data_IF_408542656843
#
_entry.id   IF_408542656843
#
_cell.length_a   1.000
_cell.length_b   1.000
_cell.length_c   1.000
_cell.angle_alpha   90.00
_cell.angle_beta   90.00
_cell.angle_gamma   90.00
#
_symmetry.space_group_name_H-M   'P 1'
#
loop_
_entity.id
_entity.type
_entity.pdbx_description
1 polymer ?
#
# COMPACT_ATOMS: atom_id res chain seq x y z
N UNK A 1 10.94 3.28 -28.42
CA UNK A 1 10.68 2.61 -26.73
C UNK A 1 8.82 1.79 -26.16
N UNK A 2 7.97 2.71 -26.59
CA UNK A 2 6.65 1.42 -26.30
C UNK A 2 6.88 -0.25 -26.47
N UNK A 3 7.38 -0.25 -27.67
CA UNK A 3 7.38 -1.47 -28.23
C UNK A 3 7.85 -2.30 -27.27
N UNK A 4 9.37 -2.13 -26.28
CA UNK A 4 10.26 -2.40 -26.03
C UNK A 4 9.62 -2.82 -24.61
N UNK A 5 8.68 -1.44 -23.75
CA UNK A 5 8.14 -2.02 -22.35
C UNK A 5 7.03 -3.25 -22.68
N UNK A 6 6.61 -3.15 -23.56
CA UNK A 6 5.23 -4.30 -24.13
C UNK A 6 6.41 -5.97 -24.33
N UNK A 7 7.45 -5.36 -24.88
CA UNK A 7 8.26 -6.74 -25.22
C UNK A 7 8.73 -7.31 -23.69
N UNK A 8 9.20 -6.50 -22.78
CA UNK A 8 9.53 -6.78 -21.25
C UNK A 8 8.89 -6.83 -20.59
N UNK A 9 7.29 -6.55 -20.40
CA UNK A 9 6.30 -6.69 -19.64
C UNK A 9 5.68 -8.29 -20.14
N UNK A 10 5.67 -8.60 -21.54
CA UNK A 10 5.50 -9.70 -21.56
C UNK A 10 6.51 -10.54 -21.45
N UNK A 11 7.71 -10.52 -21.62
CA UNK A 11 8.87 -11.69 -21.22
C UNK A 11 8.84 -12.07 -19.73
N UNK A 12 8.35 -10.77 -18.70
CA UNK A 12 8.29 -10.89 -17.31
C UNK A 12 7.07 -11.54 -17.33
N UNK A 13 5.99 -11.33 -17.70
CA UNK A 13 4.64 -12.26 -17.56
C UNK A 13 4.36 -13.55 -17.77
N UNK A 14 5.73 -14.13 -18.86
CA UNK A 14 6.09 -15.20 -19.96
C UNK A 14 6.63 -16.00 -19.29
N UNK A 15 7.73 -15.60 -18.13
CA UNK A 15 8.96 -15.80 -17.06
C UNK A 15 8.19 -16.23 -16.04
N UNK A 16 7.00 -15.60 -15.68
CA UNK A 16 6.45 -15.80 -14.42
C UNK A 16 5.27 -16.50 -14.12
N UNK A 17 5.43 -16.92 -15.60
CA UNK A 17 4.01 -18.25 -15.50
C UNK A 17 4.54 -19.51 -15.99
N UNK A 18 5.39 -19.70 -16.31
CA UNK A 18 6.55 -21.14 -16.40
C UNK A 18 6.32 -21.38 -15.08
N UNK A 19 7.08 -20.95 -13.96
CA UNK A 19 6.62 -21.61 -12.32
C UNK A 19 6.00 -21.55 -12.03
N UNK A 20 4.40 -20.96 -12.55
CA UNK A 20 3.18 -21.07 -11.81
C UNK A 20 2.63 -22.34 -12.19
N UNK A 21 2.70 -22.24 -14.02
CA UNK A 21 2.16 -23.60 -14.31
C UNK A 21 2.81 -24.88 -13.54
N UNK A 22 3.82 -25.23 -13.07
CA UNK A 22 4.49 -25.96 -12.82
C UNK A 22 4.85 -25.96 -11.50
N UNK A 23 3.78 -25.09 -10.24
CA UNK A 23 3.39 -25.54 -9.27
C UNK A 23 1.93 -26.27 -8.74
N UNK A 24 2.35 -27.05 -7.72
CA UNK A 24 1.31 -27.69 -7.20
C UNK A 24 0.55 -27.03 -6.54
N UNK A 25 -0.24 -26.71 -6.55
CA UNK A 25 -1.17 -25.64 -4.92
C UNK A 25 -2.94 -25.57 -5.50
N UNK A 26 -3.40 -25.19 -4.89
CA UNK A 26 -4.73 -24.58 -5.07
C UNK A 26 -4.87 -22.91 -5.63
N UNK A 27 -5.45 -22.34 -6.29
CA UNK A 27 -5.90 -21.23 -6.01
C UNK A 27 -6.32 -20.50 -5.69
N UNK A 28 -5.61 -19.24 -4.46
CA UNK A 28 -6.39 -18.97 -3.40
C UNK A 28 -6.59 -17.42 -3.53
N UNK A 29 -7.31 -16.44 -2.81
CA UNK A 29 -7.04 -15.24 -3.25
C UNK A 29 -8.33 -14.48 -2.31
N UNK A 30 -8.63 -13.19 -2.33
CA UNK A 30 -9.50 -12.29 -1.54
C UNK A 30 -9.63 -11.94 -2.61
N UNK A 31 -11.15 -11.23 -2.10
CA UNK A 31 -11.56 -9.90 -2.76
C UNK A 31 -12.58 -9.19 -1.74
N UNK A 32 -12.86 -8.08 -1.77
CA UNK A 32 -13.48 -7.12 -0.87
C UNK A 32 -13.45 -5.68 -1.12
N UNK A 33 -14.21 -5.22 -0.02
CA UNK A 33 -14.63 -3.64 -0.33
C UNK A 33 -14.02 -3.18 1.21
N UNK A 34 -13.34 -2.02 1.17
CA UNK A 34 -13.30 -0.99 2.39
C UNK A 34 -13.99 0.62 2.08
N UNK A 35 -14.11 0.76 2.91
CA UNK A 35 -14.44 2.19 3.27
C UNK A 35 -13.57 2.71 4.49
N UNK A 36 -13.16 3.73 3.76
CA UNK A 36 -12.54 4.98 4.87
C UNK A 36 -13.08 5.92 5.07
N UNK A 37 -13.13 6.46 6.28
CA UNK A 37 -14.17 7.95 6.68
C UNK A 37 -12.77 8.76 6.15
N UNK A 38 -11.87 8.41 5.85
CA UNK A 38 -10.75 9.90 5.34
C UNK A 38 -9.44 8.49 4.42
N UNK A 39 -9.72 9.14 3.06
CA UNK A 39 -8.74 8.15 2.25
C UNK A 39 -7.03 8.43 2.87
N UNK A 40 -6.32 8.11 3.49
CA UNK A 40 -5.45 8.34 3.62
C UNK A 40 -3.78 7.11 2.76
N UNK A 41 -3.22 8.11 1.69
CA UNK A 41 -2.29 7.53 1.28
C UNK A 41 -1.33 8.01 1.03
N UNK A 42 -0.19 7.38 1.65
CA UNK A 42 1.10 7.97 1.70
C UNK A 42 1.63 9.29 2.80
N UNK A 43 1.10 9.65 3.87
CA UNK A 43 0.28 10.38 4.40
C UNK A 43 -0.10 11.91 4.05
N UNK A 44 -0.97 11.33 2.60
CA UNK A 44 -1.63 12.33 2.29
C UNK A 44 -3.39 12.12 2.45
N UNK A 45 -3.77 12.86 2.92
CA UNK A 45 -5.36 13.05 2.23
C UNK A 45 -5.71 13.30 0.68
N UNK A 46 -5.61 11.96 0.42
CA UNK A 46 -6.26 11.94 -0.83
C UNK A 46 -7.57 12.84 -1.76
N UNK A 47 -8.21 12.79 -0.76
CA UNK A 47 -9.57 13.71 -1.38
C UNK A 47 -10.24 14.55 -0.26
N UNK A 48 -8.88 14.82 0.21
CA UNK A 48 -9.56 16.19 1.67
C UNK A 48 -9.89 15.04 2.87
N UNK A 49 -10.79 15.64 3.07
CA UNK A 49 -11.61 15.13 4.53
C UNK A 49 -13.19 14.40 3.71
N UNK A 50 -12.58 14.07 2.71
CA UNK A 50 -13.78 13.41 1.90
C UNK A 50 -13.40 11.56 2.49
N UNK A 51 -14.77 10.52 2.63
CA UNK A 51 -14.74 9.66 2.91
C UNK A 51 -14.45 8.77 1.50
N UNK A 52 -13.73 7.24 1.72
CA UNK A 52 -13.11 6.84 0.29
C UNK A 52 -14.30 5.27 0.28
N UNK A 53 -14.25 4.66 -0.82
CA UNK A 53 -14.44 3.63 -1.23
C UNK A 53 -13.34 2.74 -2.05
N UNK A 54 -13.13 1.86 -1.88
CA UNK A 54 -11.59 0.91 -2.17
C UNK A 54 -12.53 -0.89 -2.32
N UNK A 55 -12.28 -1.08 -3.34
CA UNK A 55 -12.72 -2.08 -4.42
C UNK A 55 -11.67 -3.19 -4.62
N UNK A 56 -11.28 -4.34 -3.93
CA UNK A 56 -9.79 -5.00 -4.01
C UNK A 56 -10.20 -6.50 -4.72
N UNK A 57 -9.12 -6.96 -5.01
CA UNK A 57 -8.99 -8.66 -5.42
C UNK A 57 -7.41 -8.93 -5.43
N UNK A 58 -7.44 -9.68 -4.49
CA UNK A 58 -5.61 -10.22 -4.10
C UNK A 58 -5.73 -11.77 -4.71
N UNK A 59 -4.88 -12.25 -5.25
CA UNK A 59 -4.47 -13.48 -5.96
C UNK A 59 -3.27 -14.13 -5.94
N UNK A 60 -3.14 -15.17 -4.57
CA UNK A 60 -2.27 -16.03 -5.16
C UNK A 60 -2.10 -17.66 -5.48
N UNK A 61 -0.67 -17.27 -6.61
CA UNK A 61 -1.09 -18.29 -7.68
C UNK A 61 -0.16 -19.52 -7.05
N UNK A 62 -1.36 -20.61 -7.08
CA UNK A 62 -1.02 -21.81 -6.99
C UNK A 62 0.13 -22.06 -5.36
N UNK A 63 0.08 -21.15 -4.24
CA UNK A 63 1.44 -20.86 -3.68
C UNK A 63 2.84 -21.29 -4.35
N UNK A 64 3.08 -20.79 -5.12
CA UNK A 64 4.03 -20.39 -5.70
C UNK A 64 5.39 -19.09 -4.84
N UNK A 65 4.63 -18.37 -4.43
CA UNK A 65 4.70 -16.80 -3.99
C UNK A 65 4.34 -16.07 -5.05
N UNK A 66 4.17 -15.90 -6.41
CA UNK A 66 3.69 -15.00 -7.10
C UNK A 66 2.29 -15.11 -6.66
N UNK A 67 1.98 -13.66 -6.99
CA UNK A 67 0.76 -12.96 -7.15
C UNK A 67 0.56 -11.85 -7.68
N UNK A 68 -1.01 -11.36 -7.78
CA UNK A 68 -1.39 -10.13 -8.28
C UNK A 68 -2.79 -9.54 -7.26
N UNK A 69 -2.64 -8.16 -6.89
CA UNK A 69 -3.45 -7.66 -6.63
C UNK A 69 -3.82 -6.51 -7.60
N UNK A 70 -5.20 -6.00 -7.59
CA UNK A 70 -6.10 -4.67 -8.37
C UNK A 70 -6.77 -4.48 -7.47
N UNK A 71 -6.69 -3.25 -7.16
CA UNK A 71 -7.23 -2.16 -5.72
C UNK A 71 -7.76 -0.87 -6.48
N UNK A 72 -9.37 -0.56 -6.50
CA UNK A 72 -9.74 0.48 -7.14
C UNK A 72 -9.86 1.55 -6.21
N UNK A 73 -9.60 2.92 -6.04
CA UNK A 73 -9.86 3.74 -5.36
C UNK A 73 -10.89 4.96 -5.78
N UNK A 74 -12.04 5.19 -4.33
CA UNK A 74 -12.77 6.07 -5.61
C UNK A 74 -13.45 7.08 -3.89
N UNK A 75 -13.48 8.41 -4.71
CA UNK A 75 -14.10 9.33 -3.76
C UNK A 75 -15.39 9.28 -3.67
N UNK A 76 -16.16 9.26 -2.22
CA UNK A 76 -17.58 9.70 -1.90
C UNK A 76 -17.88 11.01 -1.97
N UNK A 77 -16.88 11.98 -2.10
CA UNK A 77 -17.06 13.59 -2.54
C UNK A 77 -16.87 13.94 -3.85
N UNK A 78 -17.85 14.63 -3.86
CA UNK A 78 -17.86 15.90 -4.89
C UNK A 78 -16.07 15.99 -5.41
N UNK A 79 -15.99 16.09 -7.00
CA UNK A 79 -14.46 17.43 -7.07
C UNK A 79 -13.43 16.57 -6.75
N UNK A 80 -13.46 15.59 -6.83
CA UNK A 80 -12.13 14.38 -7.31
C UNK A 80 -12.28 13.08 -8.10
N UNK A 81 -13.07 13.85 -8.92
CA UNK A 81 -13.03 12.14 -9.99
C UNK A 81 -12.00 12.02 -10.77
N UNK A 82 -10.77 13.10 -10.55
CA UNK A 82 -9.65 13.29 -11.49
C UNK A 82 -8.82 12.36 -10.52
N UNK A 83 -8.87 12.51 -9.25
CA UNK A 83 -7.82 11.82 -8.32
C UNK A 83 -8.39 10.33 -8.01
N UNK A 84 -9.36 9.75 -8.19
CA UNK A 84 -9.84 8.07 -8.84
C UNK A 84 -8.31 7.51 -9.08
N UNK A 85 -8.29 6.18 -8.65
CA UNK A 85 -6.88 5.61 -8.58
C UNK A 85 -7.24 4.30 -9.09
N UNK A 86 -6.70 3.12 -9.93
CA UNK A 86 -6.49 2.10 -9.51
C UNK A 86 -5.01 1.50 -10.06
N UNK A 87 -4.88 0.81 -9.24
CA UNK A 87 -3.82 0.27 -8.59
C UNK A 87 -3.80 -1.25 -9.01
N UNK A 88 -2.68 -1.68 -10.17
CA UNK A 88 -1.76 -3.01 -10.41
C UNK A 88 -0.83 -3.52 -9.85
N UNK A 89 -1.03 -4.84 -9.04
CA UNK A 89 0.50 -4.66 -8.37
C UNK A 89 0.95 -6.54 -9.15
N UNK A 90 1.78 -6.84 -8.98
CA UNK A 90 2.23 -8.27 -9.20
C UNK A 90 3.57 -8.07 -8.07
N UNK A 91 3.59 -9.07 -7.67
CA UNK A 91 4.46 -9.81 -6.49
C UNK A 91 5.25 -11.15 -7.03
N UNK A 92 6.13 -10.97 -5.47
CA UNK A 92 6.98 -12.54 -5.20
C UNK A 92 6.93 -12.35 -3.89
N UNK A 93 6.59 -13.16 -3.15
CA UNK A 93 6.35 -13.25 -1.57
C UNK A 93 7.19 -15.06 -1.03
N UNK A 94 8.10 -14.55 0.10
CA UNK A 94 8.57 -16.20 -0.09
C UNK A 94 8.98 -15.81 1.70
N UNK A 95 9.92 -16.87 2.16
CA UNK A 95 10.21 -16.86 3.48
C UNK A 95 11.53 -17.64 3.29
N UNK A 96 12.80 -16.90 4.60
CA UNK A 96 14.42 -17.17 4.25
C UNK A 96 14.32 -17.83 5.87
N UNK A 97 15.02 -18.18 6.24
CA UNK A 97 15.36 -19.52 7.53
C UNK A 97 13.75 -19.69 7.87
N UNK A 98 13.45 -20.56 7.61
CA UNK A 98 11.76 -20.92 7.72
C UNK A 98 12.07 -21.87 9.24
N UNK A 99 11.08 -21.20 10.46
CA UNK A 99 11.72 -21.88 11.80
C UNK A 99 12.71 -21.61 12.58
N UNK A 100 13.92 -20.50 12.29
CA UNK A 100 15.02 -19.65 12.61
C UNK A 100 14.14 -18.10 13.25
N UNK A 101 15.47 -18.15 14.62
CA UNK A 101 14.93 -16.55 15.23
C UNK A 101 14.75 -15.76 13.90
N UNK A 102 16.15 -15.77 12.82
CA UNK A 102 16.17 -15.07 11.80
C UNK A 102 15.20 -15.38 10.57
N UNK A 103 13.91 -16.18 10.96
CA UNK A 103 12.89 -16.43 10.02
C UNK A 103 13.14 -14.63 9.24
N UNK A 104 12.98 -14.46 7.89
CA UNK A 104 12.38 -13.68 7.82
C UNK A 104 11.78 -13.66 5.89
N UNK A 105 10.40 -13.41 6.25
CA UNK A 105 9.48 -13.10 5.53
C UNK A 105 9.79 -11.94 4.40
N UNK A 106 9.26 -12.21 2.95
CA UNK A 106 9.96 -11.17 2.66
C UNK A 106 8.89 -11.08 1.10
N UNK A 107 8.19 -9.61 0.53
CA UNK A 107 7.48 -9.47 -0.36
C UNK A 107 8.11 -8.44 -1.71
N UNK A 108 8.68 -8.88 -2.62
CA UNK A 108 9.15 -8.03 -3.68
C UNK A 108 7.88 -7.48 -4.84
N UNK A 109 7.59 -6.19 -4.77
CA UNK A 109 6.42 -5.95 -5.71
C UNK A 109 6.73 -5.36 -6.83
N UNK A 110 6.05 -4.81 -8.20
CA UNK A 110 5.86 -3.45 -8.95
C UNK A 110 4.55 -3.09 -8.84
N UNK A 111 4.40 -2.20 -8.56
CA UNK A 111 2.99 -0.97 -8.42
C UNK A 111 2.98 -0.24 -9.62
N UNK A 112 1.38 -0.60 -10.13
CA UNK A 112 1.27 0.43 -11.60
C UNK A 112 0.30 1.48 -11.03
N UNK A 113 0.33 2.75 -10.44
CA UNK A 113 -1.04 3.47 -10.30
C UNK A 113 -1.55 4.35 -11.45
N UNK A 114 -2.32 3.90 -11.68
CA UNK A 114 -3.20 4.59 -12.56
C UNK A 114 -4.33 5.02 -12.35
N UNK A 115 -4.98 6.55 -13.00
CA UNK A 115 -5.24 8.27 -12.77
C UNK A 115 -5.97 7.74 -14.28
N UNK A 116 -7.07 7.07 -14.23
CA UNK A 116 -6.98 7.11 -15.49
C UNK A 116 -8.62 8.26 -16.21
N UNK A 117 -8.66 8.87 -14.93
CA UNK A 117 -9.87 10.54 -15.49
C UNK A 117 -8.72 12.13 -15.57
N UNK A 118 -6.95 11.11 -15.50
CA UNK A 118 -6.39 12.99 -15.71
C UNK A 118 -5.99 13.43 -16.68
N UNK A 119 -6.22 12.04 -17.70
CA UNK A 119 -5.63 12.46 -19.27
C UNK A 119 -7.12 12.99 -19.88
N UNK A 120 -8.36 13.47 -19.61
CA UNK A 120 -9.05 14.06 -19.71
C UNK A 120 -9.21 15.58 -19.77
N UNK A 121 -8.74 15.34 -18.80
CA UNK A 121 -8.54 17.36 -18.24
C UNK A 121 -7.42 17.68 -18.90
N UNK A 122 -6.29 17.32 -18.64
CA UNK A 122 -4.87 18.33 -19.39
C UNK A 122 -4.30 16.89 -19.64
N UNK A 123 -4.31 17.23 -21.27
CA UNK A 123 -3.27 16.50 -22.26
C UNK A 123 -2.08 15.79 -21.96
N UNK A 124 -1.28 16.78 -20.94
CA UNK A 124 0.12 16.74 -21.23
C UNK A 124 0.35 16.73 -19.50
N UNK A 125 -0.53 16.24 -18.86
CA UNK A 125 -0.24 15.62 -17.24
C UNK A 125 -0.30 14.20 -16.78
N UNK A 126 0.26 13.49 -17.21
CA UNK A 126 0.31 12.03 -17.14
C UNK A 126 0.50 11.83 -15.57
N UNK A 127 -0.64 11.94 -14.84
CA UNK A 127 0.01 11.53 -13.40
C UNK A 127 0.53 9.94 -12.82
N UNK A 128 0.10 8.99 -13.78
CA UNK A 128 0.42 7.30 -13.56
C UNK A 128 1.73 7.41 -12.92
N UNK A 129 1.80 6.99 -11.86
CA UNK A 129 3.11 6.14 -11.08
C UNK A 129 3.33 4.88 -10.95
N UNK A 130 4.67 4.74 -10.90
CA UNK A 130 4.94 3.56 -10.63
C UNK A 130 5.88 3.16 -9.64
N UNK A 131 5.66 2.43 -8.87
CA UNK A 131 6.41 1.82 -7.72
C UNK A 131 7.36 0.38 -8.13
N UNK A 132 8.29 0.41 -6.91
CA UNK A 132 8.78 -0.73 -6.79
C UNK A 132 9.18 -0.96 -5.23
N UNK A 133 8.51 -1.99 -4.87
CA UNK A 133 9.20 -2.30 -3.28
C UNK A 133 9.41 -3.40 -2.71
N UNK A 134 9.97 -3.28 -1.50
CA UNK A 134 10.24 -4.85 -1.34
C UNK A 134 9.97 -4.26 0.36
N UNK A 135 9.37 -5.80 0.90
CA UNK A 135 8.95 -5.63 2.67
C UNK A 135 9.62 -6.67 2.82
N UNK A 136 10.02 -6.71 4.45
CA UNK A 136 10.48 -7.37 4.82
C UNK A 136 10.24 -7.54 6.30
N UNK A 137 9.87 -8.88 7.17
CA UNK A 137 9.15 -8.85 8.20
C UNK A 137 10.38 -9.87 8.95
N UNK A 138 9.99 -9.60 10.54
CA UNK A 138 10.78 -10.79 11.27
C UNK A 138 9.95 -11.42 12.02
N UNK A 139 9.26 -12.58 12.05
CA UNK A 139 8.31 -12.82 13.20
C UNK A 139 8.92 -13.40 14.27
N UNK A 140 9.93 -14.07 13.95
CA UNK A 140 10.82 -14.73 14.80
C UNK A 140 11.79 -14.10 15.90
N UNK A 141 12.07 -12.43 16.01
CA UNK A 141 13.18 -11.90 15.96
C UNK A 141 13.70 -11.40 17.77
N UNK A 142 12.28 -11.40 17.92
CA UNK A 142 11.93 -10.78 19.25
C UNK A 142 11.80 -11.63 20.04
N UNK A 143 11.33 -13.02 20.20
CA UNK A 143 10.80 -13.72 20.46
C UNK A 143 9.39 -13.24 21.58
N UNK A 144 8.84 -12.31 21.26
CA UNK A 144 7.18 -12.46 21.49
C UNK A 144 6.31 -12.83 20.52
N UNK A 145 5.68 -13.98 20.25
CA UNK A 145 4.61 -14.29 19.53
C UNK A 145 4.11 -13.05 19.38
N UNK A 146 3.38 -12.86 18.28
CA UNK A 146 2.74 -11.80 17.29
C UNK A 146 3.52 -10.35 17.68
N UNK A 147 4.78 -10.21 17.59
CA UNK A 147 5.02 -9.09 17.65
C UNK A 147 6.20 -8.99 16.57
N UNK A 148 5.91 -8.49 15.69
CA UNK A 148 6.54 -8.60 13.94
C UNK A 148 7.04 -7.10 13.82
N UNK A 149 8.63 -6.88 13.64
CA UNK A 149 9.37 -5.86 13.55
C UNK A 149 8.90 -5.97 12.00
N UNK A 150 8.89 -5.04 10.69
CA UNK A 150 9.49 -5.14 9.50
C UNK A 150 9.84 -3.62 9.06
N UNK A 151 10.45 -4.21 7.71
CA UNK A 151 10.84 -3.01 6.78
C UNK A 151 10.39 -2.69 5.31
N UNK A 152 10.08 -1.72 5.41
CA UNK A 152 9.46 -1.22 3.64
C UNK A 152 10.60 -0.49 3.28
N UNK A 153 11.50 -0.57 1.65
CA UNK A 153 12.03 -0.17 0.62
C UNK A 153 11.11 0.17 -0.30
N UNK A 154 10.76 1.39 -0.36
CA UNK A 154 9.94 2.23 -1.46
C UNK A 154 10.85 2.50 -2.92
N UNK A 155 10.92 2.03 -4.18
CA UNK A 155 10.86 3.26 -4.90
C UNK A 155 9.97 3.62 -6.05
N UNK A 156 9.51 5.24 -5.96
CA UNK A 156 8.65 5.58 -6.58
C UNK A 156 9.07 6.92 -7.82
N UNK A 157 8.44 6.55 -9.37
CA UNK A 157 8.93 7.02 -10.33
C UNK A 157 7.77 7.47 -10.99
N UNK A 158 7.15 8.70 -12.13
CA UNK A 158 6.41 9.04 -12.93
C UNK A 158 5.86 8.16 -13.99
N UNK A 159 5.59 7.73 -14.45
CA UNK A 159 5.22 6.55 -15.29
C UNK A 159 6.10 6.78 -17.10
N UNK A 160 5.58 8.53 -17.30
CA UNK A 160 5.92 9.24 -18.44
C UNK A 160 6.90 10.41 -17.52
N UNK A 161 8.32 10.38 -18.62
CA UNK A 161 9.00 11.25 -18.51
C UNK A 161 9.04 12.52 -18.88
N UNK A 162 9.38 13.60 -17.61
CA UNK A 162 9.03 15.28 -18.05
C UNK A 162 7.42 14.86 -17.45
N UNK A 163 6.43 14.30 -16.82
CA UNK A 163 5.19 14.45 -15.75
C UNK A 163 5.70 16.18 -14.96
N UNK A 164 6.10 16.73 -15.37
CA UNK A 164 6.31 18.32 -15.14
C UNK A 164 5.11 18.79 -14.95
N UNK A 165 4.43 18.83 -13.71
CA UNK A 165 3.10 19.52 -13.70
C UNK A 165 3.47 21.09 -13.68
N UNK A 166 2.85 21.68 -14.38
CA UNK A 166 2.92 22.97 -14.94
C UNK A 166 4.38 23.49 -16.04
N UNK A 167 4.63 24.10 -16.78
CA UNK A 167 5.55 24.94 -17.27
C UNK A 167 6.17 25.86 -16.68
N UNK A 168 6.32 26.27 -15.37
CA UNK A 168 6.59 27.41 -14.40
C UNK A 168 7.16 26.92 -12.85
N UNK A 169 7.48 25.77 -13.09
CA UNK A 169 7.73 25.26 -11.55
C UNK A 169 9.56 24.99 -12.21
N UNK A 170 10.63 26.01 -12.06
CA UNK A 170 11.53 25.44 -12.27
C UNK A 170 12.38 24.33 -11.60
N UNK A 171 11.70 23.93 -10.46
CA UNK A 171 11.70 22.59 -9.44
C UNK A 171 11.15 21.87 -9.73
N UNK A 172 10.68 21.62 -10.91
CA UNK A 172 9.50 20.59 -11.05
C UNK A 172 9.75 19.04 -10.59
N UNK A 173 9.11 19.11 -9.18
CA UNK A 173 9.19 18.06 -8.51
C UNK A 173 8.90 16.52 -9.59
N UNK A 174 9.74 15.91 -9.70
CA UNK A 174 9.32 14.77 -10.17
C UNK A 174 9.01 13.42 -9.07
N UNK A 175 7.59 12.94 -8.98
CA UNK A 175 7.43 11.94 -7.91
C UNK A 175 9.00 10.75 -7.54
N UNK A 176 9.80 10.99 -8.23
CA UNK A 176 10.98 10.44 -7.71
C UNK A 176 12.03 9.85 -6.72
N UNK A 177 11.49 9.21 -6.21
CA UNK A 177 12.52 9.31 -4.82
C UNK A 177 12.47 8.03 -4.45
N UNK A 178 12.64 7.96 -2.88
CA UNK A 178 12.57 6.87 -2.58
C UNK A 178 11.66 7.13 -0.78
N UNK A 179 11.40 6.02 0.15
CA UNK A 179 10.87 6.00 1.20
C UNK A 179 11.07 4.64 1.95
N UNK A 180 11.60 5.28 2.85
CA UNK A 180 12.01 3.92 4.12
C UNK A 180 11.05 4.19 4.92
N UNK A 181 9.96 2.23 5.55
CA UNK A 181 9.18 2.21 6.38
C UNK A 181 9.32 1.58 7.29
N UNK A 182 9.26 1.53 8.49
CA UNK A 182 9.87 1.41 9.29
C UNK A 182 8.40 0.65 10.27
N UNK A 183 8.13 -0.68 10.03
CA UNK A 183 6.82 -0.72 10.94
C UNK A 183 7.32 -1.61 12.43
N UNK A 184 6.36 -1.99 13.08
CA UNK A 184 6.06 -2.83 14.08
C UNK A 184 4.30 -3.11 14.34
N UNK A 185 4.38 -4.64 13.62
CA UNK A 185 2.99 -4.98 14.24
C UNK A 185 2.88 -5.66 15.72
N UNK A 186 1.77 -5.55 16.31
CA UNK A 186 1.23 -6.94 16.92
C UNK A 186 -0.40 -7.72 17.39
N UNK A 187 -0.33 -8.89 17.13
CA UNK A 187 -1.12 -9.24 17.29
C UNK A 187 -1.47 -9.92 18.76
N UNK A 188 -2.51 -8.68 19.25
CA UNK A 188 -2.60 -9.61 21.25
C UNK A 188 -3.83 -10.49 20.54
N UNK A 189 -3.65 -11.78 21.27
CA UNK A 189 -4.63 -12.54 21.32
C UNK A 189 -5.83 -12.07 22.34
N UNK A 190 -7.09 -12.22 22.16
CA UNK A 190 -8.13 -11.44 23.47
C UNK A 190 -8.32 -12.61 24.08
N UNK A 191 -8.20 -13.53 23.62
CA UNK A 191 -8.48 -15.16 24.66
C UNK A 191 -7.26 -14.95 26.06
N UNK A 192 -6.22 -14.02 25.51
CA UNK A 192 -5.35 -14.05 27.50
C UNK A 192 -5.67 -12.61 27.98
N UNK A 193 -6.73 -11.83 27.73
CA UNK A 193 -7.34 -11.25 28.42
C UNK A 193 -9.13 -11.44 28.99
N UNK A 194 -9.59 -12.35 27.96
CA UNK A 194 -11.12 -13.26 29.08
C UNK A 194 -10.89 -14.43 28.25
N UNK A 195 -10.99 -15.23 28.69
CA UNK A 195 -11.32 -16.88 27.94
C UNK A 195 -12.91 -16.73 27.55
N UNK A 196 -13.66 -16.12 27.87
CA UNK A 196 -14.89 -15.71 27.05
C UNK A 196 -15.19 -15.24 25.96
N UNK A 197 -14.20 -14.66 25.62
CA UNK A 197 -13.51 -13.73 23.92
C UNK A 197 -13.66 -14.48 23.08
N UNK A 198 -14.22 -14.85 22.03
CA UNK A 198 -13.72 -16.28 21.25
C UNK A 198 -12.46 -15.67 20.75
N UNK A 199 -11.94 -16.61 19.98
CA UNK A 199 -10.07 -16.68 19.61
C UNK A 199 -10.15 -15.84 18.43
N UNK A 200 -9.49 -14.23 18.84
CA UNK A 200 -9.72 -13.13 18.11
C UNK A 200 -8.51 -12.68 18.62
N UNK A 201 -7.87 -11.97 17.51
CA UNK A 201 -6.66 -10.64 17.72
C UNK A 201 -7.45 -9.40 17.66
N UNK A 202 -6.85 -8.82 18.79
CA UNK A 202 -6.57 -7.04 18.32
C UNK A 202 -5.18 -6.83 18.22
N UNK A 203 -5.35 -6.20 16.77
CA UNK A 203 -4.18 -6.31 15.72
C UNK A 203 -3.58 -4.77 15.57
N UNK A 204 -2.73 -4.34 16.70
CA UNK A 204 -1.94 -2.93 16.51
C UNK A 204 -0.55 -2.70 15.05
N UNK A 205 -0.74 -1.69 14.43
CA UNK A 205 -0.13 -1.67 13.61
C UNK A 205 1.04 -0.21 13.76
N UNK A 206 1.89 0.17 13.51
CA UNK A 206 2.60 1.23 13.39
C UNK A 206 3.68 1.47 12.23
N UNK A 207 3.69 2.43 11.29
CA UNK A 207 4.79 3.19 10.46
C UNK A 207 5.23 4.13 11.28
N UNK A 208 6.90 4.54 10.51
CA UNK A 208 7.32 5.59 10.84
C UNK A 208 8.20 5.43 9.47
N UNK A 209 7.53 7.05 8.62
CA UNK A 209 7.98 6.76 7.26
C UNK A 209 9.25 7.90 7.09
N UNK A 210 10.17 7.42 6.67
CA UNK A 210 10.90 8.37 6.34
C UNK A 210 11.31 8.37 4.55
N UNK A 211 10.89 9.70 4.58
CA UNK A 211 10.80 10.25 2.79
C UNK A 211 11.96 10.80 2.02
N UNK A 212 12.81 10.49 1.21
CA UNK A 212 13.59 10.78 0.54
C UNK A 212 13.18 11.13 -0.76
N UNK A 213 12.53 12.12 -1.17
CA UNK A 213 12.23 12.63 -2.28
C UNK A 213 10.75 12.32 -2.83
N UNK A 214 10.37 11.24 -2.58
CA UNK A 214 8.55 11.19 -3.01
C UNK A 214 7.41 12.24 -2.59
N UNK A 215 7.34 12.53 -4.08
CA UNK A 215 5.88 13.40 -4.02
C UNK A 215 4.84 12.50 -4.93
N UNK A 216 3.96 11.88 -4.26
CA UNK A 216 3.02 11.08 -5.06
C UNK A 216 1.91 12.06 -5.82
N UNK A 217 2.07 13.43 -5.41
CA UNK A 217 1.05 14.59 -5.80
C UNK A 217 1.36 15.12 -7.40
N UNK A 218 0.14 15.33 -8.24
CA UNK A 218 0.09 15.93 -9.11
C UNK A 218 0.59 17.07 -8.86
N UNK A 219 1.56 17.83 -9.44
CA UNK A 219 2.20 19.08 -9.29
C UNK A 219 2.98 19.26 -8.07
N UNK A 220 3.24 18.19 -7.76
CA UNK A 220 4.31 18.33 -5.98
C UNK A 220 5.32 19.18 -6.53
N UNK A 221 5.55 19.63 -5.32
CA UNK A 221 7.25 20.66 -4.55
C UNK A 221 7.74 19.08 -4.43
N UNK A 222 9.08 19.76 -4.73
CA UNK A 222 10.22 18.63 -4.09
C UNK A 222 10.20 18.29 -2.97
N UNK A 223 10.41 17.65 -2.47
CA UNK A 223 9.79 16.76 -0.99
C UNK A 223 11.37 16.64 -0.42
N UNK A 224 11.55 17.40 0.65
CA UNK A 224 13.13 17.00 1.07
C UNK A 224 13.40 15.55 1.95
N UNK A 225 14.26 14.99 2.06
CA UNK A 225 14.64 14.26 2.77
C UNK A 225 14.15 14.00 4.21
N UNK A 226 13.22 13.87 4.68
CA UNK A 226 13.17 14.21 6.31
C UNK A 226 12.10 12.90 6.79
N UNK A 227 11.71 12.46 7.96
CA UNK A 227 10.51 11.87 8.69
C UNK A 227 8.81 12.68 7.96
N UNK A 228 8.41 12.00 7.84
CA UNK A 228 7.10 12.54 7.37
C UNK A 228 6.16 12.23 8.36
N UNK A 229 5.72 11.07 8.96
CA UNK A 229 4.35 10.73 9.35
C UNK A 229 5.29 9.54 10.54
N UNK A 230 3.74 9.47 11.09
CA UNK A 230 4.18 8.65 11.93
C UNK A 230 2.57 7.52 11.75
N UNK A 231 2.28 6.88 11.75
CA UNK A 231 1.09 6.01 11.82
C UNK A 231 1.16 5.29 12.91
N UNK A 232 -0.15 5.36 13.34
CA UNK A 232 0.10 3.49 14.26
C UNK A 232 -2.03 3.49 13.73
N UNK A 233 -2.30 1.99 14.62
CA UNK A 233 -3.86 1.95 14.11
C UNK A 233 -4.09 0.54 14.93
N UNK A 234 -5.32 0.24 15.21
CA UNK A 234 -5.91 -0.84 15.46
C UNK A 234 -6.93 -1.32 15.00
N UNK A 235 -7.33 -2.80 14.81
CA UNK A 235 -8.14 -3.40 14.07
C UNK A 235 -8.52 -4.92 14.39
N UNK A 236 -9.81 -5.75 14.55
CA UNK A 236 -9.67 -6.94 14.61
C UNK A 236 -10.59 -7.28 13.84
N UNK A 237 -10.22 -8.71 13.67
CA UNK A 237 -11.27 -9.37 12.12
C UNK A 237 -11.94 -10.47 12.90
N UNK A 238 -13.38 -10.26 12.51
CA UNK A 238 -14.37 -11.04 12.44
C UNK A 238 -14.94 -11.94 11.58
N UNK A 239 -14.70 -13.02 11.39
CA UNK A 239 -14.85 -14.12 10.69
C UNK A 239 -16.65 -14.36 11.19
N UNK A 240 -17.12 -13.96 9.81
CA UNK A 240 -18.94 -14.15 9.67
C UNK A 240 -19.00 -15.90 8.95
N UNK A 241 -17.99 -16.68 9.06
CA UNK A 241 -18.42 -17.82 8.52
C UNK A 241 -18.22 -17.61 6.75
N UNK A 242 -18.33 -18.77 6.46
CA UNK A 242 -17.99 -19.04 5.07
C UNK A 242 -17.19 -18.70 4.21
N UNK A 243 -16.07 -18.18 4.32
CA UNK A 243 -15.13 -17.24 3.62
C UNK A 243 -15.05 -15.55 4.11
N UNK A 244 -16.71 -15.36 5.00
CA UNK A 244 -16.62 -13.72 5.33
C UNK A 244 -15.69 -12.96 6.29
N UNK A 245 -15.35 -12.21 6.36
CA UNK A 245 -14.80 -11.36 7.36
C UNK A 245 -14.67 -10.13 6.68
N UNK A 246 -15.09 -9.69 8.53
CA UNK A 246 -15.65 -7.91 8.22
C UNK A 246 -14.21 -7.38 9.51
N UNK A 247 -13.64 -6.70 8.90
CA UNK A 247 -12.35 -6.07 9.82
C UNK A 247 -13.02 -4.32 9.64
N UNK A 248 -13.03 -4.16 10.92
CA UNK A 248 -13.62 -2.61 11.49
C UNK A 248 -11.54 -2.05 12.03
N UNK A 249 -11.58 -0.75 11.82
CA UNK A 249 -10.24 -0.26 12.51
C UNK A 249 -10.07 0.96 12.62
N UNK A 250 -9.60 1.59 13.28
CA UNK A 250 -9.01 3.07 13.52
C UNK A 250 -7.58 3.31 13.64
N UNK A 251 -7.34 4.26 12.73
CA UNK A 251 -5.82 4.90 12.56
C UNK A 251 -5.92 6.53 13.00
N UNK A 252 -4.40 6.34 13.31
CA UNK A 252 -4.22 7.91 13.88
C UNK A 252 -2.77 8.43 13.18
N UNK A 253 -2.82 9.23 12.39
CA UNK A 253 -1.30 9.48 11.49
C UNK A 253 -0.96 10.84 12.35
N UNK A 254 0.81 10.78 13.30
CA UNK A 254 1.23 12.03 13.15
C UNK A 254 1.81 12.73 12.77
N UNK A 255 1.78 13.96 12.03
CA UNK A 255 2.66 14.24 10.81
C UNK A 255 3.69 14.79 11.45
N UNK A 256 4.51 14.39 10.84
CA UNK A 256 6.15 15.07 11.32
C UNK A 256 6.66 16.31 11.30
N UNK A 257 6.43 16.39 9.78
CA UNK A 257 7.24 17.37 9.00
C UNK A 257 6.72 18.96 9.26
N UNK A 258 7.29 19.94 10.13
CA UNK A 258 7.11 20.79 9.95
C UNK A 258 6.76 22.37 9.74
N UNK A 259 7.98 21.95 8.85
CA UNK A 259 8.22 22.47 7.58
C UNK A 259 7.65 23.64 6.75
N UNK A 260 6.34 23.56 6.70
CA UNK A 260 5.83 24.23 5.65
C UNK A 260 5.77 23.41 4.43
N UNK A 261 7.04 22.81 3.98
CA UNK A 261 7.49 22.77 3.10
C UNK A 261 6.38 22.09 2.39
N UNK A 262 5.75 22.95 1.13
CA UNK A 262 4.77 23.33 0.48
C UNK A 262 4.17 22.38 -0.20
N UNK A 263 4.48 21.12 0.21
CA UNK A 263 4.15 19.99 -0.66
C UNK A 263 3.42 18.79 -0.02
N UNK A 264 3.06 18.87 1.63
CA UNK A 264 2.75 17.70 2.19
C UNK A 264 1.25 18.48 2.35
N UNK A 265 0.00 17.73 2.04
CA UNK A 265 -1.13 17.66 1.86
C UNK A 265 -1.83 18.01 3.55
N UNK A 266 -0.90 17.27 4.36
CA UNK A 266 -1.43 17.70 5.52
C UNK A 266 -0.48 18.21 6.66
N UNK A 267 -0.78 19.09 7.45
CA UNK A 267 0.00 20.22 8.31
C UNK A 267 -0.90 20.06 9.53
N UNK A 268 -1.85 18.53 9.94
CA UNK A 268 -2.45 18.19 10.96
C UNK A 268 -2.38 16.81 11.20
N UNK A 269 -2.60 16.21 12.23
CA UNK A 269 -2.83 15.15 12.60
C UNK A 269 -3.94 14.32 12.08
N UNK A 270 -4.11 13.22 11.52
CA UNK A 270 -5.37 12.96 11.45
C UNK A 270 -5.67 11.49 11.55
N UNK A 271 -7.03 11.20 12.02
CA UNK A 271 -7.80 10.05 12.85
C UNK A 271 -8.89 9.62 11.63
N UNK A 272 -8.50 8.46 10.93
CA UNK A 272 -9.54 8.11 10.55
C UNK A 272 -10.09 6.60 10.70
N UNK A 273 -11.01 6.23 10.57
CA UNK A 273 -12.08 4.85 10.39
C UNK A 273 -11.88 3.80 9.08
N UNK A 274 -11.44 2.65 9.30
CA UNK A 274 -11.64 1.76 8.62
C UNK A 274 -12.58 0.78 8.59
N UNK A 275 -13.64 0.41 7.62
CA UNK A 275 -14.47 -0.67 7.74
C UNK A 275 -14.85 -1.55 5.84
N UNK A 276 -13.77 -2.72 6.45
CA UNK A 276 -13.01 -3.92 5.52
C UNK A 276 -14.45 -4.70 5.85
N UNK A 277 -14.65 -5.32 4.46
CA UNK A 277 -15.24 -6.71 4.03
C UNK A 277 -14.97 -7.39 3.25
N UNK A 278 -14.25 -8.27 3.09
CA UNK A 278 -13.52 -9.63 2.47
C UNK A 278 -14.11 -10.66 2.58
N UNK A 279 -14.24 -11.65 1.31
CA UNK A 279 -14.40 -12.97 1.17
C UNK A 279 -13.23 -13.61 0.93
N UNK A 280 -12.63 -15.00 1.72
CA UNK A 280 -11.30 -15.85 0.95
C UNK A 280 -12.16 -16.60 0.55
N UNK A 281 -11.11 -17.04 -0.73
CA UNK A 281 -11.81 -18.75 -1.75
C UNK A 281 -10.75 -19.15 -1.14
#
# INVERSE_FOLDING_TARGET
MKKYVLLLTAAILFGMVAPVLAAEGDFHGDFGYTYDTMHVWRGFMTWGQHSGSNGFIDLDFFGSGFGMSIEGHVSNGGGYWNAQRDDYTLFYQNKIASGDTLETDYKVSYVYYNYPQTNELHSDTAIDLQEFNTLFAWPNITGIKGLVPAYCIIKMWPSMHNTVVGDNNPNGGSASGWAHVFMLNYALPLENISSEIPKQNLDFHTELVWNDGIDPRPGGAYTSSDWTDFVMGVSTDFDLGSGFIFTPGINEQITMEDDGNKGVATKHDITWATLTIKYKF
#
